data_IF_669316279567
#
_entry.id   IF_669316279567
#
_cell.length_a   1.000
_cell.length_b   1.000
_cell.length_c   1.000
_cell.angle_alpha   90.00
_cell.angle_beta   90.00
_cell.angle_gamma   90.00
#
_symmetry.space_group_name_H-M   'P 1'
#
loop_
_entity.id
_entity.type
_entity.pdbx_description
1 polymer ?
#
# COMPACT_ATOMS: atom_id res chain seq x y z
N UNK A 1 -64.25 -58.45 69.35
CA UNK A 1 -63.82 -56.63 70.39
C UNK A 1 -63.62 -56.54 68.54
N UNK A 2 -64.09 -55.04 68.45
CA UNK A 2 -63.41 -54.33 67.29
C UNK A 2 -62.68 -53.56 67.67
N UNK A 3 -61.28 -53.44 66.83
CA UNK A 3 -59.67 -52.34 67.43
C UNK A 3 -60.30 -51.02 66.89
N UNK A 4 -60.76 -50.20 67.19
CA UNK A 4 -61.36 -49.27 66.83
C UNK A 4 -60.14 -48.18 67.53
N UNK A 5 -59.92 -47.17 66.76
CA UNK A 5 -58.96 -45.94 67.11
C UNK A 5 -59.55 -45.18 67.39
N UNK A 6 -58.97 -44.57 68.86
CA UNK A 6 -60.04 -43.55 69.70
C UNK A 6 -59.48 -42.17 69.69
N UNK A 7 -58.52 -42.23 68.13
CA UNK A 7 -58.50 -40.35 67.67
C UNK A 7 -58.98 -40.64 66.33
N UNK A 8 -59.65 -41.51 65.56
CA UNK A 8 -60.11 -41.40 64.13
C UNK A 8 -61.23 -42.19 63.60
N UNK A 9 -61.80 -43.03 64.85
CA UNK A 9 -62.52 -43.87 64.71
C UNK A 9 -62.59 -45.32 63.77
N UNK A 10 -61.52 -44.97 63.28
CA UNK A 10 -61.01 -46.27 62.01
C UNK A 10 -61.00 -47.90 62.18
N UNK A 11 -61.80 -48.63 62.10
CA UNK A 11 -62.01 -50.35 62.97
C UNK A 11 -60.75 -50.81 62.03
N UNK A 12 -59.76 -51.57 62.59
CA UNK A 12 -58.45 -52.18 62.54
C UNK A 12 -58.97 -54.10 62.47
N UNK A 13 -58.69 -54.89 61.51
CA UNK A 13 -58.90 -56.16 61.61
C UNK A 13 -57.97 -56.74 62.99
N UNK A 14 -56.78 -56.28 63.23
CA UNK A 14 -56.32 -56.79 64.35
C UNK A 14 -55.26 -55.71 64.74
N UNK A 15 -54.88 -55.92 66.24
CA UNK A 15 -54.66 -54.76 67.31
C UNK A 15 -52.78 -54.61 66.90
N UNK A 16 -52.11 -55.24 66.24
CA UNK A 16 -50.84 -55.08 65.52
C UNK A 16 -50.97 -53.86 64.47
N UNK A 17 -52.14 -53.90 63.77
CA UNK A 17 -52.56 -52.92 62.59
C UNK A 17 -52.97 -51.66 63.32
N UNK A 18 -53.81 -52.03 64.68
CA UNK A 18 -54.56 -50.42 65.17
C UNK A 18 -53.09 -49.80 65.73
N UNK A 19 -52.20 -50.47 66.45
CA UNK A 19 -50.94 -50.34 67.23
C UNK A 19 -49.95 -49.55 65.84
N UNK A 20 -50.04 -49.93 64.99
CA UNK A 20 -49.42 -49.14 63.54
C UNK A 20 -49.78 -48.19 63.33
N UNK A 21 -50.69 -48.29 62.92
CA UNK A 21 -51.75 -46.80 63.10
C UNK A 21 -51.80 -45.81 63.43
N UNK A 22 -51.63 -46.35 64.80
CA UNK A 22 -51.60 -45.13 65.73
C UNK A 22 -49.99 -44.62 66.10
N UNK A 23 -49.03 -45.33 65.80
CA UNK A 23 -47.57 -44.82 66.06
C UNK A 23 -47.76 -44.07 64.65
N UNK A 24 -47.97 -44.63 63.31
CA UNK A 24 -47.40 -43.90 62.10
C UNK A 24 -48.42 -43.16 61.18
N UNK A 25 -49.65 -43.17 61.81
CA UNK A 25 -50.68 -42.22 60.75
C UNK A 25 -50.32 -40.88 61.47
N UNK A 26 -49.99 -40.09 60.48
CA UNK A 26 -49.79 -38.59 60.52
C UNK A 26 -51.53 -37.89 61.42
N UNK A 27 -52.39 -38.23 60.98
CA UNK A 27 -53.55 -37.68 61.44
C UNK A 27 -53.34 -37.97 62.79
N UNK A 28 -53.48 -39.60 63.35
CA UNK A 28 -53.63 -39.44 64.52
C UNK A 28 -52.26 -38.99 65.62
N UNK A 29 -51.16 -38.93 64.81
CA UNK A 29 -50.84 -38.17 65.48
C UNK A 29 -50.69 -36.67 65.92
N UNK A 30 -51.07 -36.21 65.41
CA UNK A 30 -51.36 -34.71 65.45
C UNK A 30 -53.12 -34.41 66.48
N UNK A 31 -53.66 -35.57 66.18
CA UNK A 31 -54.93 -35.52 67.30
C UNK A 31 -54.23 -36.16 68.74
N UNK A 32 -53.49 -36.91 68.89
CA UNK A 32 -52.75 -36.99 70.19
C UNK A 32 -51.80 -36.02 70.89
N UNK A 33 -51.59 -35.01 69.92
CA UNK A 33 -50.65 -33.90 70.51
C UNK A 33 -49.29 -34.46 70.36
N UNK A 34 -48.74 -35.51 69.52
CA UNK A 34 -47.42 -35.48 69.44
C UNK A 34 -46.48 -35.41 68.40
N UNK A 35 -47.50 -34.70 67.55
CA UNK A 35 -46.98 -33.91 66.42
C UNK A 35 -47.57 -32.70 66.49
N UNK A 36 -47.21 -31.23 66.57
CA UNK A 36 -47.85 -30.64 66.30
C UNK A 36 -48.46 -30.44 64.56
N UNK A 37 -49.87 -29.62 64.39
CA UNK A 37 -50.65 -29.80 63.63
C UNK A 37 -49.49 -28.16 63.01
N UNK A 38 -48.49 -28.21 62.21
CA UNK A 38 -48.07 -27.36 61.72
C UNK A 38 -48.91 -27.55 60.66
N UNK A 39 -49.98 -26.06 60.96
CA UNK A 39 -50.86 -25.27 59.40
C UNK A 39 -49.28 -25.20 58.83
N UNK A 40 -49.27 -26.69 57.96
CA UNK A 40 -48.72 -26.02 56.50
C UNK A 40 -49.38 -24.59 55.94
N UNK A 41 -49.29 -23.83 56.63
CA UNK A 41 -49.90 -22.28 55.85
C UNK A 41 -49.95 -22.98 54.57
N UNK A 42 -51.06 -23.32 53.72
CA UNK A 42 -51.06 -24.42 52.39
C UNK A 42 -49.64 -23.64 51.09
N UNK A 43 -48.88 -24.03 51.36
CA UNK A 43 -47.49 -23.70 50.27
C UNK A 43 -47.46 -23.99 49.57
N UNK A 44 -48.87 -23.58 48.09
CA UNK A 44 -49.44 -23.57 46.99
C UNK A 44 -48.20 -23.37 46.10
N UNK A 45 -47.21 -24.51 45.70
CA UNK A 45 -46.76 -25.27 44.49
C UNK A 45 -46.90 -24.34 43.24
N UNK A 46 -47.27 -23.17 42.73
CA UNK A 46 -47.23 -22.96 41.53
C UNK A 46 -46.42 -23.12 40.29
N UNK A 47 -46.82 -23.33 39.22
CA UNK A 47 -46.14 -23.23 38.27
C UNK A 47 -46.01 -21.90 37.58
N UNK A 48 -44.52 -21.49 37.46
CA UNK A 48 -44.22 -20.52 36.65
C UNK A 48 -44.63 -20.33 35.35
N UNK A 49 -45.09 -21.09 34.60
CA UNK A 49 -44.78 -21.27 32.75
C UNK A 49 -46.83 -21.34 33.38
N UNK A 50 -47.38 -22.12 33.92
CA UNK A 50 -49.12 -22.43 33.78
C UNK A 50 -49.37 -22.39 34.74
N UNK A 51 -51.22 -22.15 34.99
CA UNK A 51 -51.76 -22.28 36.39
C UNK A 51 -51.83 -23.03 37.26
N UNK A 52 -51.00 -24.48 36.78
CA UNK A 52 -50.97 -25.52 37.21
C UNK A 52 -50.42 -25.46 38.88
N UNK A 53 -51.21 -25.84 40.37
CA UNK A 53 -50.71 -25.76 41.29
C UNK A 53 -50.98 -27.24 41.51
N UNK A 54 -49.68 -27.31 42.92
CA UNK A 54 -49.02 -28.78 42.87
C UNK A 54 -49.01 -29.10 44.60
N UNK A 55 -49.11 -30.17 44.75
CA UNK A 55 -48.93 -30.40 46.65
C UNK A 55 -47.51 -30.40 47.00
N UNK A 56 -46.65 -30.38 46.04
CA UNK A 56 -45.73 -30.25 47.11
C UNK A 56 -44.18 -30.15 46.02
N UNK A 57 -42.94 -29.99 46.23
CA UNK A 57 -42.25 -28.92 45.20
C UNK A 57 -41.33 -30.24 44.60
N UNK A 58 -41.20 -31.56 45.00
CA UNK A 58 -41.24 -32.73 44.01
C UNK A 58 -41.83 -32.85 42.83
N UNK A 59 -43.23 -32.63 42.75
CA UNK A 59 -44.20 -32.69 42.14
C UNK A 59 -43.73 -31.45 40.58
N UNK A 60 -43.89 -30.49 41.52
CA UNK A 60 -43.55 -28.84 40.92
C UNK A 60 -42.53 -29.11 39.95
N UNK A 61 -41.16 -29.27 40.56
CA UNK A 61 -40.02 -29.68 39.44
C UNK A 61 -40.31 -30.98 38.36
N UNK A 62 -40.70 -31.98 39.10
CA UNK A 62 -41.62 -32.62 37.57
C UNK A 62 -42.40 -32.63 36.90
N UNK A 63 -42.88 -31.17 37.06
CA UNK A 63 -43.86 -30.95 36.13
C UNK A 63 -43.26 -29.95 35.50
N UNK A 64 -42.34 -29.04 36.01
CA UNK A 64 -41.93 -27.89 35.39
C UNK A 64 -41.05 -28.62 33.97
N UNK A 65 -40.14 -29.69 34.20
CA UNK A 65 -39.69 -30.64 33.08
C UNK A 65 -40.63 -31.07 32.04
N UNK A 66 -42.24 -31.42 32.58
CA UNK A 66 -42.60 -32.05 31.72
C UNK A 66 -43.63 -31.33 31.08
N UNK A 67 -43.65 -30.09 31.46
CA UNK A 67 -44.83 -28.53 31.22
C UNK A 67 -45.15 -28.12 30.01
N UNK A 68 -45.92 -28.18 29.27
CA UNK A 68 -46.22 -28.10 27.73
C UNK A 68 -46.09 -26.47 27.52
N UNK A 69 -46.69 -25.69 28.59
CA UNK A 69 -46.41 -23.90 28.54
C UNK A 69 -45.30 -24.01 28.61
N UNK A 70 -44.32 -24.54 28.82
CA UNK A 70 -43.29 -24.23 29.36
C UNK A 70 -42.22 -24.35 27.73
N UNK A 71 -42.22 -25.59 26.92
CA UNK A 71 -41.65 -26.40 26.61
C UNK A 71 -42.29 -25.35 25.42
N UNK A 72 -43.36 -25.29 25.13
CA UNK A 72 -43.63 -24.08 23.67
C UNK A 72 -42.94 -22.73 24.40
N UNK A 73 -42.84 -22.25 25.13
CA UNK A 73 -42.19 -20.80 25.51
C UNK A 73 -40.72 -21.06 24.58
N UNK A 74 -40.19 -22.36 25.51
CA UNK A 74 -39.12 -22.37 24.89
C UNK A 74 -38.94 -22.43 23.53
N UNK A 75 -39.31 -23.57 22.79
CA UNK A 75 -39.50 -23.70 21.40
C UNK A 75 -39.46 -22.31 20.30
N UNK A 76 -40.73 -21.64 20.95
CA UNK A 76 -41.39 -19.67 20.37
C UNK A 76 -39.54 -19.32 20.36
N UNK A 77 -39.55 -19.28 21.35
CA UNK A 77 -37.92 -18.82 21.81
C UNK A 77 -36.61 -19.15 20.65
N UNK A 78 -36.36 -19.96 20.73
CA UNK A 78 -35.20 -21.02 19.83
C UNK A 78 -36.17 -20.98 18.45
N UNK A 79 -37.00 -21.12 18.14
CA UNK A 79 -37.71 -20.61 16.31
C UNK A 79 -37.10 -19.14 15.83
N UNK A 80 -37.26 -18.22 17.17
CA UNK A 80 -37.63 -16.29 16.88
C UNK A 80 -35.65 -16.75 16.55
N UNK A 81 -34.93 -17.40 17.74
CA UNK A 81 -33.53 -17.17 17.47
C UNK A 81 -32.85 -17.43 15.94
N UNK A 82 -33.41 -18.55 15.81
CA UNK A 82 -32.96 -19.18 14.29
C UNK A 82 -33.25 -18.10 12.98
N UNK A 83 -34.86 -17.57 13.67
CA UNK A 83 -35.09 -16.64 12.62
C UNK A 83 -34.33 -15.43 12.32
N UNK A 84 -33.74 -15.14 13.54
CA UNK A 84 -33.03 -13.93 13.27
C UNK A 84 -31.10 -14.29 13.08
N UNK A 85 -30.90 -15.59 13.02
CA UNK A 85 -29.42 -16.19 12.67
C UNK A 85 -29.71 -16.56 11.28
N UNK A 86 -30.62 -16.97 11.09
CA UNK A 86 -31.46 -16.76 8.96
C UNK A 86 -30.82 -15.38 8.77
N UNK A 87 -31.48 -14.46 9.31
CA UNK A 87 -31.66 -13.28 8.13
C UNK A 87 -30.53 -12.58 8.39
N UNK A 88 -29.47 -12.67 9.40
CA UNK A 88 -28.03 -11.94 9.64
C UNK A 88 -27.53 -12.75 8.73
N UNK A 89 -27.60 -14.37 8.72
CA UNK A 89 -26.81 -14.64 7.56
C UNK A 89 -27.09 -14.61 5.98
N UNK A 90 -28.41 -13.98 5.52
CA UNK A 90 -28.70 -13.58 4.58
C UNK A 90 -28.41 -12.87 4.18
N UNK A 91 -28.38 -11.43 5.16
CA UNK A 91 -27.32 -9.95 5.06
C UNK A 91 -26.07 -10.46 4.32
N UNK A 92 -25.09 -11.59 5.70
CA UNK A 92 -24.18 -11.26 5.03
C UNK A 92 -23.65 -11.79 3.58
N UNK A 93 -24.24 -12.65 2.92
CA UNK A 93 -24.13 -14.00 1.44
C UNK A 93 -24.41 -12.68 1.04
N UNK A 94 -25.60 -11.40 1.01
CA UNK A 94 -25.92 -10.71 0.08
C UNK A 94 -24.57 -9.82 -0.06
N UNK A 95 -23.84 -9.39 0.73
CA UNK A 95 -22.82 -8.41 1.24
C UNK A 95 -21.44 -9.14 0.18
N UNK A 96 -21.43 -10.53 0.80
CA UNK A 96 -20.53 -11.14 0.30
C UNK A 96 -20.76 -11.21 -1.76
N UNK A 97 -21.71 -11.64 -2.35
CA UNK A 97 -22.51 -11.37 -3.22
C UNK A 97 -21.47 -10.19 -4.13
N UNK A 98 -22.08 -9.04 -3.94
CA UNK A 98 -21.58 -7.75 -3.90
C UNK A 98 -20.02 -7.67 -4.16
N UNK A 99 -19.84 -8.04 -3.30
CA UNK A 99 -18.48 -7.65 -3.07
C UNK A 99 -17.85 -8.68 -4.34
N UNK A 100 -17.85 -9.57 -4.21
CA UNK A 100 -17.59 -10.42 -5.31
C UNK A 100 -18.12 -10.60 -6.95
N UNK A 101 -19.32 -9.75 -6.99
CA UNK A 101 -19.18 -8.96 -8.26
C UNK A 101 -18.40 -7.57 -8.50
N UNK A 102 -18.02 -7.09 -7.07
CA UNK A 102 -16.94 -5.58 -7.53
C UNK A 102 -16.08 -6.28 -8.31
N UNK A 103 -15.64 -7.29 -7.24
CA UNK A 103 -14.04 -7.69 -7.84
C UNK A 103 -14.34 -8.29 -9.02
N UNK A 104 -14.85 -9.16 -9.73
CA UNK A 104 -15.04 -9.66 -10.97
C UNK A 104 -14.84 -8.43 -11.85
N UNK A 105 -15.97 -7.26 -11.76
CA UNK A 105 -15.72 -5.98 -12.34
C UNK A 105 -14.65 -5.18 -12.45
N UNK A 106 -13.41 -5.54 -11.53
CA UNK A 106 -12.20 -5.11 -10.98
C UNK A 106 -11.02 -5.27 -11.91
N UNK A 107 -11.17 -6.85 -11.69
CA UNK A 107 -10.44 -7.72 -12.76
C UNK A 107 -10.43 -7.48 -14.10
N UNK A 108 -12.23 -7.57 -14.35
CA UNK A 108 -11.98 -7.10 -16.06
C UNK A 108 -10.92 -6.02 -16.33
N UNK A 109 -11.64 -4.58 -15.50
CA UNK A 109 -10.36 -3.08 -15.90
C UNK A 109 -8.86 -3.69 -15.72
N UNK A 110 -8.52 -4.23 -14.98
CA UNK A 110 -7.08 -4.62 -14.58
C UNK A 110 -6.76 -5.58 -15.97
N UNK A 111 -7.37 -6.57 -16.41
CA UNK A 111 -6.82 -7.19 -18.03
C UNK A 111 -7.01 -6.49 -19.02
N UNK A 112 -8.36 -5.07 -19.42
CA UNK A 112 -8.30 -4.22 -20.19
C UNK A 112 -6.98 -3.44 -20.44
N UNK A 113 -6.51 -2.87 -18.91
CA UNK A 113 -5.49 -2.34 -18.94
C UNK A 113 -4.15 -2.80 -19.51
N UNK A 114 -3.69 -4.07 -18.70
CA UNK A 114 -2.69 -4.97 -19.28
C UNK A 114 -2.80 -5.25 -20.64
N UNK A 115 -3.90 -5.41 -21.67
CA UNK A 115 -3.92 -5.94 -23.09
C UNK A 115 -3.45 -4.18 -23.69
N UNK A 116 -4.37 -3.48 -23.18
CA UNK A 116 -3.49 -1.72 -24.02
C UNK A 116 -2.20 -1.38 -23.76
N UNK A 117 -1.54 -1.77 -22.54
CA UNK A 117 -0.15 -1.59 -22.40
C UNK A 117 1.16 -2.73 -23.14
N UNK A 118 0.52 -4.10 -23.57
CA UNK A 118 1.13 -4.92 -24.03
C UNK A 118 0.85 -4.37 -25.32
N UNK A 119 -0.24 -3.79 -25.91
CA UNK A 119 -0.63 -3.70 -27.73
C UNK A 119 0.83 -2.30 -27.52
N UNK A 120 0.31 -1.38 -26.79
CA UNK A 120 1.93 -0.60 -27.13
C UNK A 120 3.20 -0.90 -27.18
N UNK A 121 3.11 -1.54 -25.72
CA UNK A 121 4.69 -2.09 -25.96
C UNK A 121 4.95 -2.71 -27.64
N UNK A 122 4.07 -3.59 -28.08
CA UNK A 122 3.82 -4.13 -29.53
C UNK A 122 4.42 -3.46 -30.44
N UNK A 123 4.20 -2.11 -30.53
CA UNK A 123 3.39 -1.00 -31.65
C UNK A 123 4.76 -0.60 -31.18
N UNK A 124 5.39 -0.29 -29.94
CA UNK A 124 6.95 0.45 -29.97
C UNK A 124 7.98 -0.51 -30.66
N UNK A 125 7.97 -1.61 -30.03
CA UNK A 125 9.18 -2.37 -30.64
C UNK A 125 8.95 -2.97 -32.02
N UNK A 126 7.96 -2.69 -33.11
CA UNK A 126 8.18 -2.79 -34.04
C UNK A 126 8.36 -1.41 -34.82
N UNK A 127 7.92 -0.23 -34.43
CA UNK A 127 8.73 0.95 -34.38
C UNK A 127 9.78 1.04 -34.22
N UNK A 128 10.61 0.55 -33.27
CA UNK A 128 12.12 0.54 -32.70
C UNK A 128 12.61 -0.07 -34.21
N UNK A 129 12.57 -1.33 -34.50
CA UNK A 129 12.79 -2.54 -35.39
C UNK A 129 13.28 -2.30 -36.38
N UNK A 130 11.98 -1.04 -37.01
CA UNK A 130 11.90 -0.23 -38.28
C UNK A 130 13.36 0.61 -38.19
N UNK A 131 13.25 1.16 -37.38
CA UNK A 131 14.63 2.28 -37.12
C UNK A 131 16.03 1.95 -37.47
N UNK A 132 15.69 0.58 -36.63
CA UNK A 132 17.13 -0.22 -36.97
C UNK A 132 17.56 -0.81 -37.76
N UNK A 133 16.36 -0.97 -38.90
CA UNK A 133 16.61 -1.70 -40.28
C UNK A 133 16.93 -0.32 -41.23
N UNK A 134 16.57 0.73 -40.81
CA UNK A 134 16.68 1.92 -41.63
C UNK A 134 18.10 2.58 -41.44
N UNK A 135 18.66 2.69 -40.09
CA UNK A 135 20.47 2.68 -39.91
C UNK A 135 20.83 1.79 -40.62
N UNK A 136 20.68 0.59 -40.58
CA UNK A 136 21.66 -0.59 -41.25
C UNK A 136 21.59 -0.58 -42.55
N UNK A 137 20.75 -0.06 -43.24
CA UNK A 137 20.81 0.63 -44.35
C UNK A 137 21.52 1.59 -44.94
N UNK A 138 21.37 2.68 -43.99
CA UNK A 138 22.05 3.84 -44.08
C UNK A 138 23.87 3.61 -43.33
N UNK A 139 23.65 2.42 -42.92
CA UNK A 139 25.21 2.34 -42.34
C UNK A 139 26.29 1.47 -43.98
N UNK A 140 25.48 0.52 -44.92
CA UNK A 140 25.63 -0.10 -45.50
C UNK A 140 26.43 0.92 -46.90
N UNK A 141 25.24 1.60 -46.92
CA UNK A 141 25.61 2.99 -48.32
C UNK A 141 26.66 4.02 -47.75
N UNK A 142 26.87 4.00 -46.30
CA UNK A 142 28.32 4.81 -46.18
C UNK A 142 29.26 3.95 -46.04
N UNK A 143 29.39 2.41 -46.28
CA UNK A 143 30.57 1.93 -46.21
C UNK A 143 30.68 1.65 -47.93
N UNK A 144 29.74 1.47 -48.42
CA UNK A 144 29.96 1.37 -50.16
C UNK A 144 30.93 2.50 -50.56
N UNK A 145 30.20 3.70 -49.97
CA UNK A 145 30.93 5.28 -50.70
C UNK A 145 31.97 5.39 -50.38
N UNK A 146 33.00 4.97 -48.60
CA UNK A 146 34.14 4.70 -48.50
C UNK A 146 34.63 3.97 -49.38
N UNK A 147 34.66 3.01 -49.33
CA UNK A 147 35.17 2.07 -50.27
C UNK A 147 35.00 2.85 -51.58
N UNK A 148 34.44 3.20 -52.38
CA UNK A 148 34.54 3.91 -53.48
C UNK A 148 35.52 5.19 -53.41
N UNK A 149 35.47 6.08 -52.45
CA UNK A 149 36.36 7.46 -52.39
C UNK A 149 37.87 6.54 -51.79
N UNK A 150 38.11 5.29 -51.43
CA UNK A 150 39.00 4.77 -51.37
C UNK A 150 40.03 4.18 -52.00
N UNK A 151 39.05 3.80 -53.19
CA UNK A 151 39.73 3.35 -54.51
C UNK A 151 40.28 4.14 -55.47
N UNK A 152 39.94 5.79 -55.03
CA UNK A 152 40.29 6.33 -56.36
C UNK A 152 41.81 6.57 -56.18
N UNK A 153 42.74 6.85 -57.11
CA UNK A 153 43.86 7.08 -57.10
C UNK A 153 44.54 8.41 -57.21
N UNK A 154 45.21 8.42 -55.84
CA UNK A 154 45.68 9.38 -54.92
C UNK A 154 46.51 10.72 -55.82
N UNK A 155 46.00 11.48 -56.43
CA UNK A 155 46.68 12.92 -56.76
C UNK A 155 47.30 13.39 -55.50
N UNK A 156 48.65 14.01 -55.35
CA UNK A 156 49.27 14.75 -54.36
C UNK A 156 49.55 15.87 -55.25
N UNK A 157 48.60 16.85 -54.57
CA UNK A 157 48.82 18.28 -54.91
C UNK A 157 49.48 18.85 -53.73
N UNK A 158 50.84 18.74 -53.41
CA UNK A 158 51.19 19.71 -52.68
C UNK A 158 51.16 21.17 -52.10
N UNK A 159 49.69 21.60 -52.02
CA UNK A 159 49.35 23.05 -51.38
C UNK A 159 49.37 22.89 -49.61
N UNK A 160 50.63 23.37 -49.49
CA UNK A 160 50.87 24.58 -48.15
C UNK A 160 49.55 25.38 -47.60
N UNK A 161 48.66 25.23 -47.19
CA UNK A 161 46.96 25.73 -46.67
C UNK A 161 48.05 26.11 -45.50
N UNK A 162 47.69 27.08 -44.92
CA UNK A 162 48.12 27.41 -43.90
C UNK A 162 46.27 27.05 -42.97
N UNK A 163 46.12 26.38 -41.85
CA UNK A 163 45.41 26.01 -41.23
C UNK A 163 44.70 27.63 -40.26
N UNK A 164 43.95 28.16 -40.71
CA UNK A 164 42.63 28.89 -40.32
C UNK A 164 41.90 27.87 -39.07
N UNK A 165 42.66 28.92 -37.33
CA UNK A 165 42.52 28.18 -36.26
C UNK A 165 40.64 28.62 -35.68
N UNK A 166 39.65 27.79 -35.97
CA UNK A 166 38.22 28.03 -35.46
C UNK A 166 38.22 27.00 -33.96
N UNK A 167 39.42 26.69 -33.82
CA UNK A 167 39.08 25.83 -32.48
C UNK A 167 39.08 26.26 -31.12
N UNK A 168 39.28 27.98 -31.28
CA UNK A 168 38.97 28.75 -30.29
C UNK A 168 37.93 28.76 -28.90
N UNK A 169 36.92 28.89 -29.69
CA UNK A 169 35.71 29.24 -28.63
C UNK A 169 35.99 28.15 -27.38
N UNK A 170 35.93 26.74 -28.38
CA UNK A 170 35.26 26.20 -27.11
C UNK A 170 36.59 25.52 -25.82
N UNK A 171 37.65 25.63 -26.50
CA UNK A 171 39.09 25.42 -25.80
C UNK A 171 38.84 26.22 -24.64
N UNK A 172 38.65 27.63 -25.29
CA UNK A 172 38.68 28.82 -24.47
C UNK A 172 37.64 28.56 -23.51
N UNK A 173 36.30 28.22 -23.18
CA UNK A 173 35.18 27.56 -22.58
C UNK A 173 35.92 26.80 -21.33
N UNK A 174 36.10 25.84 -21.96
CA UNK A 174 36.67 24.78 -21.36
C UNK A 174 37.79 25.11 -20.26
N UNK A 175 38.79 26.03 -20.47
CA UNK A 175 39.73 26.35 -19.87
C UNK A 175 39.04 27.62 -18.70
N UNK A 176 38.10 27.96 -19.05
CA UNK A 176 37.56 28.92 -18.03
C UNK A 176 36.86 28.47 -17.14
N UNK A 177 36.75 26.98 -17.07
CA UNK A 177 35.48 26.49 -16.04
C UNK A 177 36.53 26.83 -15.01
N UNK A 178 35.49 26.88 -13.83
CA UNK A 178 35.53 26.67 -12.38
C UNK A 178 36.09 25.20 -11.88
N UNK A 179 37.54 24.95 -11.06
CA UNK A 179 37.60 23.37 -10.80
C UNK A 179 35.85 22.95 -9.70
N UNK A 180 35.55 22.20 -9.65
CA UNK A 180 34.45 21.21 -9.00
C UNK A 180 35.02 21.08 -7.26
N UNK A 181 34.75 21.42 -6.70
CA UNK A 181 35.21 20.95 -5.14
C UNK A 181 33.79 19.90 -4.39
N UNK A 182 34.34 18.87 -3.38
CA UNK A 182 33.32 18.17 -2.77
C UNK A 182 32.65 19.30 -1.34
N UNK A 183 33.63 20.58 -0.95
CA UNK A 183 32.75 21.85 -0.37
C UNK A 183 31.56 22.51 -0.86
N UNK A 184 32.16 22.75 -1.92
CA UNK A 184 30.53 23.33 -3.33
C UNK A 184 29.52 22.60 -3.37
N UNK A 185 29.30 21.08 -3.52
CA UNK A 185 28.52 20.25 -3.21
C UNK A 185 27.78 20.45 -2.13
N UNK A 186 28.64 20.45 -0.85
CA UNK A 186 27.68 20.72 0.32
C UNK A 186 27.20 21.94 0.42
N UNK A 187 26.88 22.90 -0.78
CA UNK A 187 26.24 23.95 -0.37
C UNK A 187 25.23 23.71 -0.89
N UNK A 188 24.90 22.85 -1.71
CA UNK A 188 23.96 21.85 -2.59
C UNK A 188 22.47 22.38 -1.85
N UNK A 189 22.29 21.89 -0.36
CA UNK A 189 21.25 21.83 1.20
C UNK A 189 20.74 23.07 0.38
N UNK A 190 21.54 24.38 0.76
CA UNK A 190 21.07 25.56 0.94
C UNK A 190 20.78 26.43 -0.21
N UNK A 191 21.07 26.40 -1.04
CA UNK A 191 20.20 26.27 -2.96
C UNK A 191 19.00 25.24 -2.91
N UNK A 192 18.67 24.31 -2.45
CA UNK A 192 17.50 23.24 -2.64
C UNK A 192 16.31 23.91 -2.07
N UNK A 193 15.53 23.76 -2.77
CA UNK A 193 14.47 24.55 -2.30
C UNK A 193 12.85 23.43 -2.55
N UNK A 194 11.42 24.07 -1.59
CA UNK A 194 10.47 22.95 -2.00
C UNK A 194 10.00 22.98 -3.19
N UNK A 195 10.24 24.07 -4.07
CA UNK A 195 9.65 24.37 -5.12
C UNK A 195 10.26 23.42 -6.56
N UNK A 196 11.65 23.05 -6.02
CA UNK A 196 12.08 22.13 -6.48
C UNK A 196 11.69 21.01 -6.75
N UNK A 197 11.76 20.40 -5.63
CA UNK A 197 10.74 18.96 -5.21
C UNK A 197 9.27 19.01 -5.89
N UNK A 198 8.51 20.02 -5.80
CA UNK A 198 7.37 20.14 -6.06
C UNK A 198 6.95 19.72 -7.50
N UNK A 199 8.09 20.59 -8.60
CA UNK A 199 8.13 19.88 -9.81
C UNK A 199 9.67 18.75 -10.14
N UNK A 200 9.72 18.09 -8.99
CA UNK A 200 10.32 16.81 -9.74
C UNK A 200 11.33 17.11 -10.36
N UNK A 201 11.70 16.30 -11.67
CA UNK A 201 12.93 16.22 -12.59
C UNK A 201 13.11 17.43 -12.83
N UNK A 202 12.10 18.09 -13.19
CA UNK A 202 12.38 19.51 -13.75
C UNK A 202 12.70 20.86 -12.42
N UNK A 203 12.36 20.58 -11.57
CA UNK A 203 12.97 21.23 -10.49
C UNK A 203 14.44 21.04 -10.12
N UNK A 204 15.00 19.95 -10.02
CA UNK A 204 16.24 19.30 -9.95
C UNK A 204 16.66 20.06 -11.13
N UNK A 205 16.48 19.25 -12.22
CA UNK A 205 17.39 20.26 -13.27
C UNK A 205 17.69 21.88 -13.50
N UNK A 206 16.83 22.51 -13.13
CA UNK A 206 16.90 23.60 -12.92
C UNK A 206 17.86 24.26 -11.88
N UNK A 207 18.06 23.27 -10.53
CA UNK A 207 19.27 23.81 -9.71
C UNK A 207 20.35 23.25 -10.48
N UNK A 208 20.51 22.19 -10.70
CA UNK A 208 21.39 21.75 -11.37
C UNK A 208 22.25 22.55 -12.67
N UNK A 209 21.22 23.50 -13.73
CA UNK A 209 21.92 23.90 -14.09
C UNK A 209 22.24 25.53 -13.79
N UNK A 210 21.77 25.96 -12.83
CA UNK A 210 22.51 27.03 -11.92
C UNK A 210 23.77 26.33 -10.95
N UNK A 211 23.55 25.26 -10.67
CA UNK A 211 24.73 24.97 -10.09
C UNK A 211 26.35 25.00 -10.70
N UNK A 212 25.86 24.17 -11.83
CA UNK A 212 26.76 23.50 -12.94
C UNK A 212 27.13 24.95 -13.82
N UNK A 213 26.45 26.64 -13.96
CA UNK A 213 27.16 27.24 -14.78
C UNK A 213 28.12 27.53 -14.32
N UNK A 214 29.12 27.88 -14.94
CA UNK A 214 30.21 27.99 -15.86
C UNK A 214 31.61 27.29 -14.74
N UNK A 215 31.01 25.79 -14.27
CA UNK A 215 31.83 24.55 -14.05
C UNK A 215 31.64 23.32 -14.54
N UNK A 216 30.70 23.17 -15.41
CA UNK A 216 30.46 22.32 -16.13
C UNK A 216 30.10 22.68 -17.87
N UNK A 217 30.21 22.05 -18.75
CA UNK A 217 29.64 22.32 -20.08
C UNK A 217 29.19 21.04 -20.87
N UNK A 218 28.26 21.23 -21.70
CA UNK A 218 28.08 19.84 -22.58
C UNK A 218 28.14 19.99 -24.29
N UNK A 219 29.30 19.46 -24.45
CA UNK A 219 30.38 19.18 -25.64
C UNK A 219 29.86 18.11 -26.85
N UNK A 220 28.96 17.44 -26.58
CA UNK A 220 28.28 16.51 -27.27
C UNK A 220 27.11 16.13 -26.75
N UNK A 221 26.09 17.17 -27.29
CA UNK A 221 24.78 16.45 -27.21
C UNK A 221 24.16 15.49 -27.39
N UNK A 222 24.74 15.04 -28.62
CA UNK A 222 23.83 13.40 -29.21
C UNK A 222 24.35 12.36 -28.29
N UNK A 223 25.65 12.48 -27.35
CA UNK A 223 25.89 11.93 -26.91
C UNK A 223 26.25 11.86 -25.06
N UNK A 224 25.59 13.15 -25.08
CA UNK A 224 25.72 13.69 -24.00
C UNK A 224 26.88 13.50 -22.74
N UNK A 225 27.79 14.00 -23.55
CA UNK A 225 29.07 14.40 -23.34
C UNK A 225 29.20 15.74 -22.26
N UNK A 226 29.90 15.72 -21.23
CA UNK A 226 29.68 16.45 -20.66
C UNK A 226 31.07 16.65 -20.03
N UNK A 227 31.89 18.15 -19.95
CA UNK A 227 33.09 18.33 -20.14
C UNK A 227 33.36 19.49 -18.34
N UNK A 228 33.92 18.50 -17.11
CA UNK A 228 33.97 19.79 -16.36
C UNK A 228 35.58 19.55 -15.80
N UNK A 229 35.95 20.53 -14.86
CA UNK A 229 36.80 20.29 -13.95
C UNK A 229 37.11 19.95 -12.35
N UNK A 230 37.64 18.93 -11.97
CA UNK A 230 37.76 18.23 -11.10
C UNK A 230 38.00 19.23 -9.63
N UNK A 231 37.98 18.55 -8.55
CA UNK A 231 38.78 19.29 -7.86
C UNK A 231 40.20 19.37 -8.03
N UNK A 232 41.11 19.19 -8.33
CA UNK A 232 42.56 19.47 -8.70
C UNK A 232 42.63 20.46 -9.82
N UNK A 233 41.68 20.57 -10.45
CA UNK A 233 41.15 21.73 -11.49
C UNK A 233 42.12 20.74 -13.00
N UNK A 234 42.05 19.33 -12.83
CA UNK A 234 41.82 18.90 -14.31
C UNK A 234 40.89 18.55 -15.28
N UNK A 235 40.69 18.74 -16.51
CA UNK A 235 39.90 18.33 -17.30
C UNK A 235 39.36 17.20 -17.31
N UNK A 236 38.09 16.33 -17.14
CA UNK A 236 37.35 15.78 -16.83
C UNK A 236 36.59 15.02 -18.11
N UNK A 237 35.99 14.10 -18.71
CA UNK A 237 35.10 14.05 -19.74
C UNK A 237 33.82 12.88 -19.28
N UNK A 238 32.39 13.15 -18.79
CA UNK A 238 31.62 12.66 -17.78
C UNK A 238 30.78 12.39 -18.89
N UNK A 239 31.21 10.95 -19.85
CA UNK A 239 29.66 10.45 -20.59
C UNK A 239 28.30 10.39 -19.78
N UNK A 240 27.30 10.82 -20.40
CA UNK A 240 26.18 10.86 -20.13
C UNK A 240 25.60 11.57 -18.38
N UNK A 241 27.17 12.34 -18.14
CA UNK A 241 26.99 13.51 -16.95
C UNK A 241 26.31 12.15 -15.96
N UNK A 242 27.35 11.17 -15.62
CA UNK A 242 27.19 10.07 -14.20
C UNK A 242 27.70 10.63 -13.52
N UNK A 243 29.13 11.01 -13.31
CA UNK A 243 29.95 11.59 -12.34
C UNK A 243 29.24 12.62 -11.37
N UNK A 244 28.80 13.77 -12.38
CA UNK A 244 28.45 15.17 -12.03
C UNK A 244 26.79 14.69 -11.26
N UNK A 245 26.33 13.51 -11.82
CA UNK A 245 24.83 13.63 -11.34
C UNK A 245 24.86 12.71 -9.97
N UNK A 246 26.10 11.46 -9.78
CA UNK A 246 25.87 10.99 -8.33
C UNK A 246 26.69 11.78 -7.63
N UNK A 247 27.55 13.06 -7.68
CA UNK A 247 27.94 13.82 -6.67
C UNK A 247 26.69 14.99 -6.43
N UNK A 248 26.04 15.44 -7.23
CA UNK A 248 25.11 16.34 -7.38
C UNK A 248 24.15 15.59 -6.04
N UNK A 249 23.32 14.72 -6.48
CA UNK A 249 22.32 14.29 -5.75
C UNK A 249 22.79 13.66 -4.32
N UNK A 250 24.09 13.35 -4.58
CA UNK A 250 24.99 12.86 -3.30
C UNK A 250 24.74 13.98 -2.16
N UNK A 251 25.30 15.39 -2.52
CA UNK A 251 25.03 16.76 -1.94
C UNK A 251 23.49 17.27 -1.36
N UNK A 252 22.46 16.80 -2.77
CA UNK A 252 20.94 17.15 -2.11
C UNK A 252 20.18 16.12 -0.95
N UNK A 253 20.99 14.82 -1.13
CA UNK A 253 19.69 13.91 0.02
C UNK A 253 19.30 14.28 1.42
N UNK A 254 20.37 14.74 2.41
CA UNK A 254 19.50 15.03 3.44
C UNK A 254 18.68 16.40 3.78
N UNK A 255 18.99 17.13 2.76
CA UNK A 255 17.97 18.54 2.58
C UNK A 255 16.40 17.85 1.70
N UNK A 256 16.66 16.87 0.88
CA UNK A 256 15.88 16.44 0.13
C UNK A 256 14.86 15.65 1.10
N UNK A 257 15.09 14.83 1.85
CA UNK A 257 14.57 13.95 2.83
C UNK A 257 13.82 14.72 4.01
N UNK A 258 13.95 16.44 4.26
CA UNK A 258 14.57 17.08 4.90
C UNK A 258 13.22 17.37 4.58
N UNK A 259 12.75 18.08 3.07
CA UNK A 259 11.58 18.86 2.70
C UNK A 259 10.76 18.17 2.24
N UNK A 260 10.99 16.73 1.85
CA UNK A 260 9.85 15.82 1.22
C UNK A 260 9.11 15.68 2.67
N UNK A 261 9.44 15.35 4.40
CA UNK A 261 9.18 15.11 5.34
C UNK A 261 8.13 16.39 5.62
N UNK A 262 8.69 17.92 5.29
CA UNK A 262 7.88 19.39 5.43
C UNK A 262 6.79 18.92 4.73
N UNK A 263 7.21 18.48 3.51
CA UNK A 263 5.98 18.80 2.43
C UNK A 263 4.71 16.99 3.31
N UNK A 264 5.51 16.31 3.07
CA UNK A 264 4.52 15.28 3.40
C UNK A 264 3.63 15.83 5.19
N UNK A 265 4.30 16.54 5.85
CA UNK A 265 3.60 17.01 7.04
C UNK A 265 2.51 17.92 6.63
N UNK A 266 2.13 18.63 5.56
CA UNK A 266 1.98 19.89 5.35
C UNK A 266 0.16 18.97 4.54
N UNK A 267 0.77 17.74 3.79
CA UNK A 267 -0.44 17.55 2.90
C UNK A 267 -1.32 16.55 3.66
N UNK A 268 -0.72 15.67 5.08
CA UNK A 268 -1.36 15.47 5.95
C UNK A 268 -2.40 16.44 6.48
N UNK A 269 -1.87 17.24 7.09
CA UNK A 269 -2.61 18.66 7.62
C UNK A 269 -4.18 18.81 6.14
N UNK A 270 -3.83 19.24 5.16
CA UNK A 270 -4.85 19.48 3.81
C UNK A 270 -5.73 18.33 3.63
N UNK A 271 -5.06 16.69 4.06
CA UNK A 271 -6.21 15.70 4.01
C UNK A 271 -6.93 15.99 5.53
N UNK A 272 -6.68 16.39 6.95
CA UNK A 272 -7.43 16.48 8.15
C UNK A 272 -8.35 17.42 7.73
N UNK A 273 -8.02 19.12 6.94
CA UNK A 273 -8.56 20.13 6.80
C UNK A 273 -9.55 19.67 6.05
N UNK A 274 -9.60 18.59 5.44
CA UNK A 274 -10.53 19.03 3.98
C UNK A 274 -10.18 19.14 2.64
N UNK A 275 -9.18 19.38 2.45
CA UNK A 275 -8.30 20.58 2.13
C UNK A 275 -8.48 20.12 0.46
N UNK A 276 -7.83 18.46 0.22
CA UNK A 276 -7.70 17.48 -0.44
C UNK A 276 -8.57 16.10 0.05
N UNK A 277 -8.82 15.22 -1.03
CA UNK A 277 -8.97 13.98 -0.82
C UNK A 277 -8.27 12.36 -0.19
N UNK A 278 -8.84 11.85 -0.30
CA UNK A 278 -7.95 10.66 0.26
C UNK A 278 -7.13 10.74 -1.39
N UNK A 279 -8.09 10.09 -2.15
CA UNK A 279 -7.00 9.85 -3.64
C UNK A 279 -6.49 11.45 -3.85
N UNK A 280 -6.44 12.29 -4.05
CA UNK A 280 -4.92 12.82 -4.15
C UNK A 280 -3.97 13.10 -2.97
N UNK A 281 -4.60 12.95 -2.18
CA UNK A 281 -3.20 12.17 -1.06
C UNK A 281 -1.95 11.30 -1.44
N UNK A 282 -3.08 10.11 -1.84
CA UNK A 282 -2.57 9.61 -2.44
C UNK A 282 -1.80 9.58 -3.32
N UNK A 283 -2.09 9.82 -4.36
CA UNK A 283 -1.06 10.55 -5.18
C UNK A 283 -0.09 11.41 -5.36
N UNK A 284 -0.26 12.26 -4.46
CA UNK A 284 0.68 12.94 -4.17
C UNK A 284 1.89 12.39 -3.06
N UNK A 285 1.65 11.42 -2.47
CA UNK A 285 2.60 10.57 -1.29
C UNK A 285 2.77 9.66 -2.09
N UNK A 286 2.59 9.04 -3.28
CA UNK A 286 2.82 7.81 -4.11
C UNK A 286 4.41 9.03 -5.00
N UNK A 287 4.16 10.28 -6.09
CA UNK A 287 4.46 11.06 -6.50
C UNK A 287 6.15 11.11 -5.70
N UNK A 288 6.20 11.14 -4.36
CA UNK A 288 7.20 12.14 -3.48
C UNK A 288 8.31 10.72 -2.74
N UNK A 289 7.31 9.62 -2.92
CA UNK A 289 7.66 8.27 -2.71
C UNK A 289 8.97 8.07 -3.60
N UNK A 290 8.60 7.97 -5.04
CA UNK A 290 9.12 7.30 -6.44
C UNK A 290 10.12 8.64 -6.12
N UNK A 291 10.10 9.76 -6.61
CA UNK A 291 10.84 10.69 -6.20
C UNK A 291 11.97 10.80 -5.40
N UNK A 292 11.75 10.49 -4.07
CA UNK A 292 13.08 10.36 -3.10
C UNK A 292 13.85 9.30 -3.29
N UNK A 293 12.90 8.12 -3.58
CA UNK A 293 13.78 7.01 -4.68
C UNK A 293 14.67 7.24 -5.96
N UNK A 294 14.19 7.63 -6.30
CA UNK A 294 15.00 8.31 -7.90
C UNK A 294 16.09 9.10 -7.17
N UNK A 295 15.93 10.25 -6.60
CA UNK A 295 17.10 10.88 -5.77
C UNK A 295 18.12 10.19 -5.52
N UNK A 296 17.78 9.11 -4.47
CA UNK A 296 19.11 7.87 -3.68
C UNK A 296 19.33 7.40 -4.88
N UNK A 297 18.79 6.98 -5.57
CA UNK A 297 19.37 5.89 -6.71
C UNK A 297 20.44 6.54 -7.53
N UNK A 298 20.52 7.85 -8.05
CA UNK A 298 21.13 8.82 -8.44
C UNK A 298 22.21 9.10 -7.99
N UNK A 299 22.26 9.33 -6.48
CA UNK A 299 23.15 9.63 -5.39
C UNK A 299 23.85 8.19 -5.36
N UNK A 300 23.59 7.04 -5.07
CA UNK A 300 24.06 5.91 -5.24
C UNK A 300 24.74 5.52 -6.66
N UNK A 301 24.23 5.74 -7.70
CA UNK A 301 25.03 5.50 -9.12
C UNK A 301 24.62 4.70 -10.14
N UNK A 302 24.60 4.51 -11.55
CA UNK A 302 23.66 3.96 -12.42
C UNK A 302 24.41 2.77 -12.35
N UNK A 303 25.73 1.68 -12.29
CA UNK A 303 25.62 1.13 -12.26
C UNK A 303 25.26 -0.09 -11.23
N UNK A 304 24.17 0.38 -10.67
CA UNK A 304 23.89 -0.36 -9.15
C UNK A 304 22.37 -0.54 -9.53
N UNK A 305 21.51 0.62 -9.89
CA UNK A 305 20.17 1.12 -10.43
C UNK A 305 19.55 1.13 -11.84
N UNK A 306 20.24 0.66 -12.48
CA UNK A 306 19.90 0.57 -13.85
C UNK A 306 19.18 -1.09 -14.53
N UNK A 307 19.65 -1.82 -14.01
CA UNK A 307 19.53 -3.27 -13.68
C UNK A 307 18.45 -3.84 -12.91
N UNK A 308 17.69 -2.85 -12.39
CA UNK A 308 16.58 -3.33 -11.24
C UNK A 308 15.08 -2.33 -11.93
N UNK A 309 15.32 -1.32 -12.97
CA UNK A 309 14.15 -0.54 -13.07
C UNK A 309 13.53 -1.20 -13.76
N UNK A 310 12.35 -2.42 -13.63
CA UNK A 310 11.81 -3.17 -14.30
C UNK A 310 10.48 -2.21 -14.97
N UNK A 311 10.06 -1.02 -14.80
CA UNK A 311 8.85 -0.50 -14.94
C UNK A 311 9.77 0.95 -15.90
N UNK A 312 10.81 1.45 -15.96
CA UNK A 312 11.80 2.28 -16.86
C UNK A 312 11.60 3.79 -15.86
N UNK A 313 11.19 3.86 -14.67
CA UNK A 313 10.50 5.16 -14.04
C UNK A 313 11.56 5.71 -13.77
N UNK A 314 12.88 5.08 -12.83
CA UNK A 314 14.01 5.89 -12.73
C UNK A 314 15.05 6.74 -13.88
N UNK A 315 14.67 5.54 -14.94
CA UNK A 315 15.66 5.91 -16.14
C UNK A 315 14.59 7.52 -16.93
N UNK A 316 13.74 6.97 -16.55
CA UNK A 316 12.45 8.27 -17.37
C UNK A 316 13.05 9.33 -16.73
N UNK A 317 13.31 9.55 -15.36
CA UNK A 317 13.20 10.83 -14.90
C UNK A 317 14.78 11.14 -15.11
N UNK A 318 16.21 10.33 -14.58
CA UNK A 318 17.13 10.45 -15.25
C UNK A 318 17.48 10.89 -16.39
N UNK A 319 17.01 10.81 -17.59
CA UNK A 319 17.16 11.07 -18.59
C UNK A 319 16.01 12.47 -18.93
N UNK A 320 15.19 12.69 -18.17
CA UNK A 320 14.72 13.70 -18.09
C UNK A 320 15.41 14.85 -17.51
N UNK A 321 16.04 14.56 -16.52
CA UNK A 321 17.13 15.39 -15.96
C UNK A 321 18.22 16.02 -16.71
N UNK A 322 19.23 15.05 -17.06
CA UNK A 322 20.03 14.74 -17.85
C UNK A 322 19.91 15.43 -19.42
N UNK A 323 18.88 15.47 -19.61
CA UNK A 323 18.72 16.27 -20.80
C UNK A 323 18.14 17.48 -20.71
N UNK A 324 17.69 17.86 -19.95
CA UNK A 324 17.48 19.18 -19.48
C UNK A 324 18.75 20.23 -19.18
N UNK A 325 19.55 19.69 -18.50
CA UNK A 325 20.90 20.11 -18.31
C UNK A 325 21.90 20.06 -19.05
N UNK A 326 21.61 19.09 -19.85
CA UNK A 326 22.72 19.20 -20.66
C UNK A 326 22.95 20.32 -22.28
N UNK A 327 21.38 20.44 -22.80
CA UNK A 327 20.57 21.42 -23.26
C UNK A 327 21.22 22.25 -22.92
N UNK A 328 21.41 22.83 -21.88
CA UNK A 328 21.10 23.88 -21.38
C UNK A 328 22.53 24.50 -21.04
N UNK A 329 23.68 23.47 -20.65
CA UNK A 329 24.69 24.00 -20.71
C UNK A 329 25.72 23.45 -21.61
N UNK A 330 24.79 23.07 -22.95
CA UNK A 330 25.63 22.87 -24.54
C UNK A 330 26.36 23.92 -24.84
N UNK A 331 27.73 23.59 -25.67
CA UNK A 331 28.13 24.91 -25.97
C UNK A 331 28.36 24.20 -27.74
N UNK A 332 28.11 25.11 -28.73
CA UNK A 332 27.82 24.69 -29.87
C UNK A 332 29.36 24.98 -30.69
N UNK A 333 29.60 24.23 -31.79
CA UNK A 333 30.66 24.36 -32.39
C UNK A 333 30.15 25.34 -32.90
N UNK A 334 30.97 26.64 -33.25
CA UNK A 334 31.11 27.66 -33.99
C UNK A 334 31.88 27.54 -35.50
#
# INVERSE_FOLDING_TARGET
MNNKCEHCDTIFNNTSSLNNHKKKAKYCLIKQGKIQSKSEEDIVYNCEYCDKILSNKYNLNAHINTCSVKIEKEKLKEEEYVKQTIQTLSRENDKLKTNEKCLKENLCCKNNQIQELKNNYELQLEYKNNQIQELKTQIEKLQDTIASIAAQPKTVNQNNTTKTNNNNSRVNVINNLAPMTDDEYKKLGDMLQRSHLERGADGFAELAIQFFQGKAVCTDLSRRMVTHKDAEGRVVSDPNMTRLTTKFFGGLMDKNRELTLEILTDLQKRLEDKEIDFDEFMNILVRFSDQKFNVRKLADGDDKNEPTDEKGEYLQFKNTYVNKVCDKIYVKNN
#
